data_IF_460831707179
#
_entry.id   IF_460831707179
#
_cell.length_a   1.000
_cell.length_b   1.000
_cell.length_c   1.000
_cell.angle_alpha   90.00
_cell.angle_beta   90.00
_cell.angle_gamma   90.00
#
_symmetry.space_group_name_H-M   'P 1'
#
loop_
_entity.id
_entity.type
_entity.pdbx_description
1 polymer ?
#
# COMPACT_ATOMS: atom_id res chain seq x y z
N UNK A 1 -5.97 1.55 -6.76
CA UNK A 1 -4.98 2.72 -7.36
C UNK A 1 -4.16 2.80 -7.90
N UNK A 2 -3.29 0.87 -8.56
CA UNK A 2 -2.37 0.46 -9.22
C UNK A 2 -2.46 0.86 -10.63
N UNK A 3 -3.44 0.85 -11.07
CA UNK A 3 -3.92 0.94 -12.73
C UNK A 3 -3.67 2.30 -12.97
N UNK A 4 -4.03 3.17 -12.15
CA UNK A 4 -3.33 4.64 -12.04
C UNK A 4 -2.80 5.53 -11.52
N UNK A 5 -2.01 4.80 -10.40
CA UNK A 5 -0.78 5.27 -9.37
C UNK A 5 -0.29 6.67 -10.08
N UNK A 6 -0.11 7.39 -9.43
CA UNK A 6 0.59 8.91 -9.22
C UNK A 6 -0.08 9.52 -10.70
N UNK A 7 -1.21 9.16 -11.26
CA UNK A 7 -1.69 9.80 -12.45
C UNK A 7 -3.23 10.79 -11.77
N UNK A 8 -3.73 11.36 -12.63
CA UNK A 8 -4.85 12.11 -12.19
C UNK A 8 -6.09 11.18 -11.71
N UNK A 9 -6.36 10.24 -12.00
CA UNK A 9 -7.26 8.78 -11.78
C UNK A 9 -6.88 8.18 -10.17
N UNK A 10 -5.39 8.25 -9.78
CA UNK A 10 -5.22 7.50 -8.41
C UNK A 10 -6.43 8.80 -7.10
N UNK A 11 -7.11 8.23 -6.09
CA UNK A 11 -7.69 9.30 -5.63
C UNK A 11 -7.22 9.43 -4.18
N UNK A 12 -5.71 8.80 -4.20
CA UNK A 12 -5.35 8.99 -2.94
C UNK A 12 -3.76 9.21 -3.46
N UNK A 13 -3.85 9.99 -4.67
CA UNK A 13 -2.17 10.17 -5.37
C UNK A 13 -1.64 11.26 -4.40
N UNK A 14 -0.13 10.64 -4.43
CA UNK A 14 0.99 11.46 -3.85
C UNK A 14 1.19 12.65 -4.45
N UNK A 15 1.51 12.58 -6.29
CA UNK A 15 1.44 13.78 -6.82
C UNK A 15 0.61 15.06 -6.32
N UNK A 16 -0.65 14.41 -5.43
CA UNK A 16 -1.05 16.10 -4.48
C UNK A 16 -0.59 16.32 -4.01
N UNK A 17 1.10 15.93 -3.07
CA UNK A 17 0.89 16.15 -1.69
C UNK A 17 1.11 15.03 -0.81
N UNK A 18 2.16 15.31 0.26
CA UNK A 18 2.51 14.46 1.37
C UNK A 18 1.16 14.49 2.06
N UNK A 19 0.99 15.03 2.42
CA UNK A 19 -0.55 15.28 3.79
C UNK A 19 -1.81 14.95 3.11
N UNK A 20 -1.84 15.19 1.65
CA UNK A 20 -2.81 14.91 0.66
C UNK A 20 -3.13 13.42 0.52
N UNK A 21 -2.04 12.61 0.28
CA UNK A 21 -1.79 11.34 -0.08
C UNK A 21 -2.14 10.29 0.93
N UNK A 22 -1.60 10.91 2.23
CA UNK A 22 -1.61 10.81 3.76
C UNK A 22 -3.15 10.48 4.14
N UNK A 23 -3.83 11.62 4.73
CA UNK A 23 -5.21 12.02 4.99
C UNK A 23 -5.87 12.97 4.23
N UNK A 24 -5.70 13.81 3.39
CA UNK A 24 -6.60 14.73 3.66
C UNK A 24 -7.56 14.26 2.39
N UNK A 25 -7.39 13.33 1.54
CA UNK A 25 -8.22 12.92 0.18
C UNK A 25 -9.45 12.05 1.04
N UNK A 26 -9.38 11.61 2.22
CA UNK A 26 -10.72 11.07 2.43
C UNK A 26 -11.60 12.08 3.11
N UNK A 27 -11.69 13.49 3.30
CA UNK A 27 -12.28 14.52 3.42
C UNK A 27 -12.77 14.73 2.37
N UNK A 28 -12.73 14.85 1.39
CA UNK A 28 -13.51 15.24 0.28
C UNK A 28 -14.01 14.07 -0.96
N UNK A 29 -15.52 13.66 -0.59
CA UNK A 29 -16.09 12.84 -1.20
C UNK A 29 -16.14 12.82 -2.74
N UNK A 30 -16.39 13.95 -3.05
CA UNK A 30 -16.86 14.74 -4.51
C UNK A 30 -15.69 14.52 -5.19
N UNK A 31 -14.57 14.89 -4.55
CA UNK A 31 -12.98 14.76 -5.50
C UNK A 31 -12.70 12.76 -5.44
N UNK A 32 -12.92 12.19 -4.24
CA UNK A 32 -12.96 10.88 -4.76
C UNK A 32 -13.96 10.48 -5.44
N UNK A 33 -15.62 10.77 -5.42
CA UNK A 33 -16.17 10.21 -6.65
C UNK A 33 -15.53 10.70 -7.81
N UNK A 34 -15.19 11.88 -8.07
CA UNK A 34 -14.67 12.10 -9.81
C UNK A 34 -13.52 11.65 -10.19
N UNK A 35 -12.26 11.06 -9.03
CA UNK A 35 -10.98 10.10 -9.96
C UNK A 35 -11.41 9.06 -9.53
N UNK A 36 -12.29 8.45 -8.89
CA UNK A 36 -12.98 6.90 -8.98
C UNK A 36 -13.91 6.71 -10.46
N UNK A 37 -14.51 7.56 -11.07
CA UNK A 37 -15.58 7.36 -12.00
C UNK A 37 -16.43 6.29 -11.39
N UNK A 38 -16.80 6.39 -10.10
CA UNK A 38 -18.12 5.82 -9.68
C UNK A 38 -17.70 4.11 -9.84
N UNK A 39 -16.96 3.41 -10.05
CA UNK A 39 -16.06 2.33 -9.73
C UNK A 39 -15.58 1.92 -8.22
N UNK A 40 -16.04 0.39 -8.25
CA UNK A 40 -15.68 0.21 -6.90
C UNK A 40 -14.53 0.60 -6.14
N UNK A 41 -14.89 0.93 -4.79
CA UNK A 41 -13.84 1.62 -3.93
C UNK A 41 -15.03 2.88 -3.10
N UNK A 42 -15.39 3.44 -3.91
CA UNK A 42 -16.37 4.52 -3.09
C UNK A 42 -16.75 4.00 -1.96
N UNK A 43 -17.59 3.03 -1.13
CA UNK A 43 -18.60 2.15 -0.42
C UNK A 43 -17.10 2.42 1.44
N UNK A 44 -16.05 2.68 0.66
CA UNK A 44 -15.02 2.51 1.75
C UNK A 44 -14.77 4.01 2.05
N UNK A 45 -14.70 4.66 1.37
CA UNK A 45 -14.47 6.28 1.53
C UNK A 45 -15.44 6.52 2.01
N UNK A 46 -16.42 6.41 1.79
CA UNK A 46 -17.84 6.90 1.92
C UNK A 46 -18.34 6.49 3.47
N UNK A 47 -18.20 5.29 3.60
CA UNK A 47 -18.49 4.43 5.23
C UNK A 47 -17.78 4.95 6.27
N UNK A 48 -16.53 5.72 5.92
CA UNK A 48 -15.76 6.52 7.14
C UNK A 48 -16.37 7.86 7.30
N UNK A 49 -17.04 8.60 6.32
CA UNK A 49 -17.64 9.41 6.77
C UNK A 49 -19.40 9.17 7.52
N UNK A 50 -19.98 8.37 6.70
CA UNK A 50 -20.87 8.04 7.17
C UNK A 50 -21.21 8.25 8.48
N UNK A 51 -23.06 8.69 8.81
CA UNK A 51 -23.60 8.78 10.62
C UNK A 51 -22.33 9.38 11.61
N UNK A 52 -21.46 10.40 11.17
CA UNK A 52 -20.70 10.79 12.08
C UNK A 52 -19.71 9.49 13.40
N UNK A 53 -19.35 8.13 12.93
CA UNK A 53 -19.11 7.31 14.16
C UNK A 53 -17.84 7.38 13.80
N UNK A 54 -17.36 7.91 12.92
CA UNK A 54 -15.91 7.85 12.70
C UNK A 54 -15.17 8.69 13.78
N UNK A 55 -15.02 10.35 13.71
CA UNK A 55 -15.30 10.90 15.21
C UNK A 55 -16.00 10.27 16.30
N UNK A 56 -16.83 9.46 16.72
CA UNK A 56 -17.13 9.01 17.92
C UNK A 56 -16.19 7.78 18.24
N UNK A 57 -15.85 6.88 17.10
CA UNK A 57 -14.86 5.96 17.67
C UNK A 57 -13.64 6.35 17.79
N UNK A 58 -12.59 7.31 17.18
CA UNK A 58 -11.81 7.87 17.57
C UNK A 58 -11.41 8.39 18.99
N UNK A 59 -12.67 8.81 19.90
CA UNK A 59 -12.63 9.15 20.61
C UNK A 59 -12.83 7.78 22.05
N UNK A 60 -12.96 7.40 21.48
CA UNK A 60 -12.86 5.69 22.73
C UNK A 60 -11.78 5.27 22.53
N UNK A 61 -11.19 4.64 23.38
CA UNK A 61 -10.27 3.83 24.14
C UNK A 61 -9.83 2.74 22.89
N UNK A 62 -11.40 2.34 22.17
CA UNK A 62 -11.18 1.32 21.03
C UNK A 62 -10.50 2.15 19.52
N UNK A 63 -10.96 3.32 19.52
CA UNK A 63 -10.78 4.09 18.33
C UNK A 63 -9.74 5.10 18.14
N UNK A 64 -8.72 4.92 19.33
CA UNK A 64 -7.11 5.62 19.47
C UNK A 64 -6.32 4.48 18.45
N UNK A 65 -6.52 2.98 18.78
CA UNK A 65 -6.20 2.10 18.26
C UNK A 65 -6.14 2.45 16.42
N UNK A 66 -7.76 2.08 16.61
CA UNK A 66 -8.16 2.46 15.38
C UNK A 66 -7.47 3.19 14.07
N UNK A 67 -7.54 4.54 14.73
CA UNK A 67 -6.59 5.91 14.27
C UNK A 67 -5.22 5.36 13.84
N UNK A 68 -4.43 5.38 14.94
CA UNK A 68 -3.52 4.76 14.51
C UNK A 68 -3.13 3.50 13.58
N UNK A 69 -3.84 2.67 13.61
CA UNK A 69 -4.00 1.37 12.44
C UNK A 69 -4.09 2.05 11.07
N UNK A 70 -5.33 3.18 11.24
CA UNK A 70 -5.62 3.86 9.50
C UNK A 70 -4.11 4.47 9.23
N UNK A 71 -3.79 5.45 10.31
CA UNK A 71 -2.15 6.42 9.81
C UNK A 71 -1.14 5.35 9.72
N UNK A 72 -0.66 3.66 10.29
CA UNK A 72 0.19 3.10 9.55
C UNK A 72 -0.21 3.04 7.90
N UNK A 73 -1.70 2.89 7.39
CA UNK A 73 -1.59 2.06 6.33
C UNK A 73 -1.52 2.90 5.69
N UNK A 74 -1.83 4.31 6.33
CA UNK A 74 -1.69 5.69 4.63
C UNK A 74 -0.22 6.01 4.76
N UNK A 75 0.57 5.39 5.86
CA UNK A 75 2.16 5.61 5.28
C UNK A 75 2.61 5.28 4.64
N UNK A 76 2.12 3.66 4.19
CA UNK A 76 2.37 3.46 3.03
C UNK A 76 1.90 3.91 1.63
N UNK A 77 1.22 5.16 1.51
CA UNK A 77 0.67 5.36 0.38
C UNK A 77 1.44 7.09 0.00
N UNK A 78 1.53 7.21 1.86
CA UNK A 78 2.21 8.39 1.75
C UNK A 78 3.85 8.75 2.11
N UNK A 79 4.41 8.23 2.77
CA UNK A 79 5.87 8.07 3.02
C UNK A 79 6.28 6.85 2.17
N UNK A 80 5.81 6.10 1.61
CA UNK A 80 5.82 5.00 0.50
C UNK A 80 5.99 5.59 -0.86
N UNK A 81 5.69 6.56 -0.98
CA UNK A 81 5.54 7.34 -2.38
C UNK A 81 6.55 8.35 -2.52
N UNK A 82 7.50 9.20 -0.83
CA UNK A 82 8.43 9.90 -0.70
C UNK A 82 9.45 10.19 -0.66
N UNK A 83 9.74 8.75 0.58
CA UNK A 83 10.90 8.41 1.30
C UNK A 83 11.55 6.77 0.77
N UNK A 84 12.68 6.46 0.93
CA UNK A 84 13.08 5.79 1.00
C UNK A 84 13.83 4.73 -0.36
N UNK A 85 13.85 3.35 -1.04
CA UNK A 85 14.74 3.36 -1.84
C UNK A 85 14.04 2.52 -2.98
N UNK A 86 14.93 2.81 -4.46
CA UNK A 86 14.30 1.69 -5.20
C UNK A 86 14.86 0.77 -5.93
N UNK A 87 14.39 -0.24 -5.51
CA UNK A 87 15.15 -1.31 -6.10
C UNK A 87 14.62 -2.05 -7.86
N UNK A 88 13.62 -1.20 -7.59
CA UNK A 88 13.04 -2.00 -9.24
C UNK A 88 12.09 -1.03 -10.18
N UNK A 89 12.59 -1.23 -11.38
CA UNK A 89 11.75 -0.28 -12.28
C UNK A 89 10.47 0.26 -12.43
N UNK A 90 9.57 0.97 -11.60
CA UNK A 90 8.15 1.35 -11.80
C UNK A 90 8.00 2.42 -12.20
N UNK A 91 6.75 2.78 -13.31
CA UNK A 91 6.59 4.13 -13.35
C UNK A 91 5.68 5.04 -12.18
N UNK A 92 5.33 4.93 -11.36
CA UNK A 92 5.23 5.50 -10.62
C UNK A 92 6.48 6.01 -9.42
N UNK A 93 6.21 6.91 -8.20
CA UNK A 93 7.05 7.32 -6.99
C UNK A 93 7.20 6.05 -5.92
N UNK A 94 6.64 4.95 -6.23
CA UNK A 94 6.41 3.70 -5.30
C UNK A 94 8.38 3.77 -4.78
N UNK A 95 8.60 3.52 -2.94
CA UNK A 95 9.70 3.18 -2.62
C UNK A 95 9.73 2.50 -1.28
N UNK A 96 10.57 1.68 -1.11
CA UNK A 96 11.21 1.20 0.05
C UNK A 96 11.31 1.54 1.09
N UNK A 97 10.20 1.50 2.33
CA UNK A 97 10.79 1.94 4.04
C UNK A 97 10.78 0.95 4.52
N UNK A 98 12.19 0.43 4.84
CA UNK A 98 12.41 -0.65 5.92
C UNK A 98 11.96 -0.80 7.36
N UNK A 99 11.95 0.38 8.19
CA UNK A 99 11.60 0.32 9.41
C UNK A 99 9.87 0.61 9.35
N UNK A 100 9.19 1.00 8.73
CA UNK A 100 7.57 0.76 8.26
C UNK A 100 7.51 -0.37 8.23
N UNK A 101 7.71 -1.32 7.96
CA UNK A 101 7.53 -3.15 7.29
C UNK A 101 7.21 -3.62 8.56
N UNK A 102 7.70 -3.03 10.10
CA UNK A 102 7.60 -3.86 11.05
C UNK A 102 5.52 -2.98 11.41
N UNK A 103 5.54 -2.16 11.03
CA UNK A 103 4.15 -1.25 11.65
C UNK A 103 2.92 -2.34 10.46
N UNK A 104 3.62 -2.15 8.81
CA UNK A 104 2.66 -2.37 7.99
C UNK A 104 2.52 -3.80 7.88
N UNK A 105 3.65 -4.82 8.33
CA UNK A 105 3.62 -6.52 8.18
C UNK A 105 4.27 -6.72 6.76
N UNK A 106 5.38 -5.89 6.52
CA UNK A 106 5.67 -6.04 4.78
C UNK A 106 5.21 -5.27 4.11
N UNK A 107 3.73 -4.45 3.92
CA UNK A 107 3.58 -3.57 2.94
C UNK A 107 4.11 -2.23 2.44
N UNK A 108 5.36 -2.21 3.56
CA UNK A 108 5.93 -0.74 3.02
C UNK A 108 7.54 -1.38 2.47
N UNK A 109 7.37 -2.21 2.03
CA UNK A 109 7.84 -2.58 0.73
C UNK A 109 7.26 -2.37 -0.60
N UNK A 110 6.79 -0.81 -0.83
CA UNK A 110 6.04 -0.55 -1.64
C UNK A 110 6.82 -0.44 -3.32
N UNK A 111 8.03 -0.29 -3.03
CA UNK A 111 8.81 -0.47 -4.70
C UNK A 111 8.14 -1.61 -5.04
N UNK A 112 8.59 -2.76 -4.20
CA UNK A 112 8.71 -4.47 -4.47
C UNK A 112 7.08 -4.61 -4.47
N UNK A 113 6.40 -3.90 -4.06
CA UNK A 113 4.64 -4.56 -4.13
C UNK A 113 4.47 -3.79 -5.95
N UNK A 114 4.64 -2.75 -6.18
CA UNK A 114 4.74 -2.29 -7.38
C UNK A 114 5.08 -2.79 -8.40
N UNK A 115 6.48 -2.85 -8.73
CA UNK A 115 6.95 -3.95 -9.77
C UNK A 115 6.60 -5.34 -9.70
N UNK A 116 5.69 -6.02 -8.77
CA UNK A 116 4.98 -6.95 -8.70
C UNK A 116 3.81 -7.34 -8.02
N UNK A 117 2.81 -6.45 -8.18
CA UNK A 117 1.49 -6.48 -8.12
C UNK A 117 0.12 -7.89 -7.91
N UNK A 118 1.09 -8.82 -8.24
CA UNK A 118 0.67 -10.40 -8.44
C UNK A 118 1.15 -11.29 -7.16
N UNK A 119 2.48 -10.39 -6.57
CA UNK A 119 3.40 -11.65 -5.71
C UNK A 119 2.72 -11.22 -4.57
N UNK A 120 2.28 -12.69 -4.18
CA UNK A 120 1.96 -13.05 -2.42
C UNK A 120 3.52 -12.23 -1.44
N UNK A 121 4.55 -12.46 -1.86
CA UNK A 121 5.21 -11.61 -1.22
C UNK A 121 6.10 -10.97 -1.40
N UNK A 122 6.30 -9.50 -0.28
CA UNK A 122 6.37 -7.82 -1.28
C UNK A 122 7.90 -8.03 -0.84
N UNK A 123 8.50 -8.22 0.53
CA UNK A 123 9.99 -8.49 0.82
C UNK A 123 10.74 -9.97 0.36
N UNK A 124 11.58 -9.21 -1.23
CA UNK A 124 12.52 -10.12 -1.90
C UNK A 124 13.71 -10.80 -1.12
N UNK A 125 14.55 -9.63 -0.45
CA UNK A 125 15.74 -10.08 0.28
C UNK A 125 15.35 -10.73 1.56
N UNK A 126 16.70 -11.46 1.52
CA UNK A 126 16.67 -12.03 3.53
C UNK A 126 16.35 -11.15 4.43
N UNK A 127 17.14 -9.51 4.11
CA UNK A 127 16.77 -8.57 5.48
C UNK A 127 15.39 -8.23 5.60
N UNK A 128 14.41 -8.06 3.99
CA UNK A 128 13.59 -7.45 4.30
C UNK A 128 12.36 -8.03 4.63
N UNK A 129 12.33 -7.84 5.82
CA UNK A 129 11.24 -8.47 7.37
C UNK A 129 9.47 -8.01 6.67
N UNK A 130 9.04 -9.38 6.02
CA UNK A 130 7.63 -9.30 5.40
C UNK A 130 6.89 -10.09 6.36
N UNK A 131 5.81 -9.95 7.29
CA UNK A 131 5.32 -10.85 8.38
C UNK A 131 4.29 -11.40 7.75
N UNK A 132 3.24 -10.91 6.76
CA UNK A 132 2.00 -11.14 5.65
C UNK A 132 2.90 -12.32 5.05
N UNK A 133 3.95 -12.35 4.56
CA UNK A 133 4.63 -13.31 4.07
C UNK A 133 4.76 -14.83 4.47
N UNK A 134 5.38 -14.21 5.86
CA UNK A 134 5.41 -15.07 6.78
C UNK A 134 4.39 -16.47 6.79
N UNK A 135 3.04 -15.50 7.32
CA UNK A 135 1.65 -15.74 7.81
C UNK A 135 1.27 -17.26 6.60
N UNK A 136 1.15 -16.35 5.03
CA UNK A 136 1.18 -16.42 4.24
C UNK A 136 1.77 -18.03 3.77
N UNK A 137 2.68 -18.35 3.96
CA UNK A 137 4.02 -19.20 4.09
C UNK A 137 3.80 -20.45 5.40
N UNK A 138 3.25 -20.24 6.29
CA UNK A 138 2.73 -20.89 7.16
C UNK A 138 1.46 -21.31 6.76
N UNK A 139 0.41 -20.88 6.22
CA UNK A 139 -0.68 -21.66 5.45
C UNK A 139 -0.69 -22.19 4.59
N UNK A 140 0.68 -22.02 3.57
CA UNK A 140 0.62 -22.98 2.75
C UNK A 140 1.34 -24.11 2.96
N UNK A 141 2.27 -24.42 4.21
CA UNK A 141 2.70 -25.30 4.24
C UNK A 141 1.33 -25.98 5.19
N UNK A 142 0.63 -25.23 5.86
CA UNK A 142 -0.48 -26.27 6.54
C UNK A 142 -1.32 -26.31 5.24
N UNK A 143 -1.45 -26.00 4.41
CA UNK A 143 -2.00 -26.52 2.62
C UNK A 143 -3.54 -26.29 2.92
N UNK A 144 -3.11 -24.74 3.54
CA UNK A 144 -4.71 -23.88 3.76
C UNK A 144 -4.47 -22.55 2.40
N UNK A 145 -3.21 -22.21 2.43
CA UNK A 145 -3.08 -21.54 1.04
C UNK A 145 -2.95 -22.34 -0.01
N UNK A 146 -2.93 -21.96 -1.18
CA UNK A 146 -2.91 -22.75 -2.41
C UNK A 146 -2.53 -21.68 -3.80
N UNK A 147 -2.02 -22.19 -4.97
CA UNK A 147 -1.35 -21.01 -5.64
C UNK A 147 -1.03 -20.01 -5.56
N UNK A 148 0.09 -19.83 -4.45
CA UNK A 148 0.88 -18.93 -4.35
C UNK A 148 2.01 -18.14 -5.06
N UNK A 149 1.57 -17.00 -5.50
CA UNK A 149 2.73 -17.01 -6.82
C UNK A 149 3.52 -15.78 -6.37
N UNK A 150 4.86 -15.99 -7.16
CA UNK A 150 6.29 -15.25 -7.05
C UNK A 150 6.59 -14.97 -8.06
N UNK A 151 7.21 -13.91 -8.07
CA UNK A 151 7.67 -12.81 -9.57
C UNK A 151 8.79 -14.12 -9.52
N UNK A 152 8.47 -14.17 -10.77
CA UNK A 152 9.69 -15.20 -11.75
C UNK A 152 11.76 -15.00 -11.55
N UNK A 153 12.67 -15.18 -11.43
CA UNK A 153 14.22 -14.45 -11.38
C UNK A 153 13.67 -13.95 -12.86
N UNK A 154 13.61 -14.45 -14.22
CA UNK A 154 13.30 -13.60 -15.41
C UNK A 154 13.41 -12.09 -15.53
N UNK A 155 11.82 -12.20 -14.44
CA UNK A 155 10.85 -10.78 -14.38
C UNK A 155 11.62 -10.25 -13.31
N UNK A 156 12.54 -10.48 -12.32
CA UNK A 156 13.21 -9.89 -11.32
C UNK A 156 14.36 -8.75 -12.06
N UNK A 157 14.91 -10.00 -13.05
CA UNK A 157 15.95 -9.25 -13.48
C UNK A 157 15.64 -8.13 -14.57
N UNK A 158 14.93 -8.27 -15.04
CA UNK A 158 14.47 -7.58 -16.38
C UNK A 158 13.52 -5.92 -15.49
N UNK A 159 13.03 -6.44 -14.61
CA UNK A 159 12.53 -4.73 -13.53
C UNK A 159 14.10 -4.00 -12.92
N UNK A 160 14.95 -4.99 -12.36
CA UNK A 160 15.89 -4.47 -12.26
C UNK A 160 16.43 -3.09 -11.63
N UNK A 161 16.85 -2.29 -11.35
CA UNK A 161 17.52 -1.05 -11.52
C UNK A 161 19.16 -1.73 -11.52
N UNK A 162 19.53 -2.54 -10.92
CA UNK A 162 21.35 -2.57 -11.13
C UNK A 162 21.25 -3.42 -12.40
N UNK A 163 20.38 -3.60 -13.21
CA UNK A 163 20.76 -4.15 -14.42
C UNK A 163 20.44 -2.38 -15.34
N UNK A 164 21.52 -1.64 -15.48
CA UNK A 164 21.49 -0.54 -16.90
C UNK A 164 22.88 -1.14 -16.83
N UNK A 165 22.48 -0.87 -18.78
CA UNK A 165 24.12 -0.96 -19.44
C UNK A 165 25.42 -0.77 -18.99
#
# INVERSE_FOLDING_TARGET
>A
HHQFTDTDRDPQSPTEGLWFSHVLWIFDTRYIKYKTQQRDGLEAAMVLQKDNWFPRLVNSVGGIGVTIGYHVIWLVNSVGHFWGSRSWKTKDTSRNVWWLSLFTMGDSWHNNHHAFETSARHGFEWSQIDITWYLIRLFEILGLATDVKLPSEFHKQKMSLSCSP
#
